data_IF_489797732749
#
_entry.id   IF_489797732749
#
_cell.length_a   1.000
_cell.length_b   1.000
_cell.length_c   1.000
_cell.angle_alpha   90.00
_cell.angle_beta   90.00
_cell.angle_gamma   90.00
#
_symmetry.space_group_name_H-M   'P 1'
#
loop_
_entity.id
_entity.type
_entity.pdbx_description
1 polymer ?
#
# COMPACT_ATOMS: atom_id res chain seq x y z
N UNK A 1 -31.45 -6.56 30.84
CA UNK A 1 -31.38 -6.82 28.61
C UNK A 1 -30.01 -6.57 28.86
N UNK A 2 -29.29 -7.04 28.42
CA UNK A 2 -28.27 -7.30 28.16
C UNK A 2 -27.88 -6.36 27.08
N UNK A 3 -26.72 -5.88 26.64
CA UNK A 3 -25.98 -5.38 24.87
C UNK A 3 -25.10 -6.26 24.95
N UNK A 4 -25.16 -7.44 24.01
CA UNK A 4 -24.36 -8.36 23.51
C UNK A 4 -23.09 -7.70 22.99
N UNK A 5 -21.65 -7.99 23.58
CA UNK A 5 -20.64 -7.67 22.99
C UNK A 5 -20.10 -8.65 21.84
N UNK A 6 -20.77 -8.22 20.63
CA UNK A 6 -20.31 -9.19 19.79
C UNK A 6 -18.90 -8.59 19.15
N UNK A 7 -18.06 -9.58 18.69
CA UNK A 7 -16.64 -9.40 18.29
C UNK A 7 -15.47 -9.74 19.36
N UNK A 8 -15.46 -10.35 20.07
CA UNK A 8 -14.15 -11.16 21.01
C UNK A 8 -14.78 -12.57 20.76
N UNK A 9 -13.69 -13.53 19.64
CA UNK A 9 -13.75 -15.09 20.22
C UNK A 9 -12.97 -15.73 19.27
N UNK A 10 -11.65 -15.66 19.64
CA UNK A 10 -10.36 -16.55 19.07
C UNK A 10 -10.85 -17.64 18.56
N UNK A 11 -10.12 -18.46 17.41
CA UNK A 11 -9.19 -19.65 17.66
C UNK A 11 -8.86 -20.28 16.17
N UNK A 12 -7.61 -20.31 16.37
CA UNK A 12 -6.55 -20.40 15.09
C UNK A 12 -6.86 -21.75 14.55
N UNK A 13 -6.12 -21.27 12.49
CA UNK A 13 -6.00 -22.23 12.00
C UNK A 13 -4.68 -21.13 10.94
N UNK A 14 -3.93 -21.83 11.16
CA UNK A 14 -2.72 -21.33 10.37
C UNK A 14 -2.12 -20.04 10.47
N UNK A 15 -1.17 -19.70 11.08
CA UNK A 15 0.02 -18.82 10.93
C UNK A 15 0.35 -18.29 9.70
N UNK A 16 -0.70 -18.31 8.74
CA UNK A 16 -0.38 -17.52 7.41
C UNK A 16 0.18 -16.38 7.94
N UNK A 17 1.16 -15.78 7.71
CA UNK A 17 1.78 -14.03 7.73
C UNK A 17 0.78 -13.43 7.63
N UNK A 18 0.63 -12.35 8.31
CA UNK A 18 -0.41 -11.16 8.08
C UNK A 18 -0.47 -10.77 6.84
N UNK A 19 -0.90 -11.16 5.69
CA UNK A 19 -0.94 -10.27 4.26
C UNK A 19 -1.92 -9.59 3.88
N UNK A 20 -1.85 -8.83 2.96
CA UNK A 20 -3.21 -7.34 2.52
C UNK A 20 -4.10 -8.55 2.60
N UNK A 21 -5.17 -7.82 2.78
CA UNK A 21 -6.97 -8.84 2.42
C UNK A 21 -7.10 -8.54 0.93
N UNK A 22 -7.11 -9.61 0.63
CA UNK A 22 -6.85 -9.98 -1.11
C UNK A 22 -8.02 -9.27 -1.60
N UNK A 23 -9.19 -8.54 -1.04
CA UNK A 23 -10.22 -7.78 -1.76
C UNK A 23 -9.44 -6.43 -1.66
N UNK A 24 -8.13 -5.99 -1.57
CA UNK A 24 -7.17 -4.46 -1.72
C UNK A 24 -6.22 -4.97 -3.10
N UNK A 25 -6.28 -6.54 -3.21
CA UNK A 25 -5.21 -6.61 -4.40
C UNK A 25 -5.69 -7.05 -5.75
N UNK A 26 -6.37 -5.64 -6.16
CA UNK A 26 -7.48 -5.67 -7.30
C UNK A 26 -7.05 -4.35 -8.05
N UNK A 27 -7.49 -4.75 -9.45
CA UNK A 27 -6.90 -3.53 -10.34
C UNK A 27 -8.11 -2.10 -9.84
N UNK A 28 -9.03 -2.42 -9.42
CA UNK A 28 -10.37 -1.45 -9.11
C UNK A 28 -10.21 -0.62 -7.64
N UNK A 29 -9.05 -1.86 -7.23
CA UNK A 29 -8.96 -0.65 -5.40
C UNK A 29 -8.00 0.02 -5.56
N UNK A 30 -6.89 0.01 -6.41
CA UNK A 30 -6.13 0.63 -7.40
C UNK A 30 -6.50 1.99 -8.06
N UNK A 31 -7.49 1.82 -8.87
CA UNK A 31 -8.19 3.14 -9.46
C UNK A 31 -8.76 3.96 -8.35
N UNK A 32 -9.58 2.71 -7.65
CA UNK A 32 -10.39 3.86 -6.60
C UNK A 32 -9.94 3.64 -4.91
N UNK A 33 -8.45 4.39 -4.81
CA UNK A 33 -7.53 4.18 -4.16
C UNK A 33 -8.65 4.52 -2.91
N UNK A 34 -9.84 4.70 -2.37
CA UNK A 34 -10.32 5.22 -0.85
C UNK A 34 -10.24 3.92 -0.78
N UNK A 35 -10.73 2.45 -0.48
CA UNK A 35 -10.55 1.53 0.53
C UNK A 35 -8.96 1.28 0.78
N UNK A 36 -8.47 1.61 -0.05
CA UNK A 36 -6.28 1.48 0.07
C UNK A 36 -6.28 2.05 0.94
N UNK A 37 -6.46 3.78 0.94
CA UNK A 37 -5.94 4.78 1.94
C UNK A 37 -6.54 4.28 3.58
N UNK A 38 -8.17 3.70 3.16
CA UNK A 38 -8.74 3.51 4.61
C UNK A 38 -8.18 2.71 5.41
N UNK A 39 -8.01 1.77 4.59
CA UNK A 39 -6.63 0.46 5.31
C UNK A 39 -5.80 0.67 5.71
N UNK A 40 -4.76 1.56 4.56
CA UNK A 40 -3.47 1.75 5.59
C UNK A 40 -3.84 2.91 6.78
N UNK A 41 -4.83 3.90 6.84
CA UNK A 41 -4.98 5.08 8.01
C UNK A 41 -5.25 3.90 9.16
N UNK A 42 -6.06 3.04 9.01
CA UNK A 42 -6.73 1.96 10.50
C UNK A 42 -5.23 1.10 10.60
N UNK A 43 -4.58 0.72 9.49
CA UNK A 43 -3.59 -0.01 9.79
C UNK A 43 -2.73 0.67 10.96
N UNK A 44 -1.97 2.29 10.51
CA UNK A 44 -1.23 2.64 11.08
C UNK A 44 -1.71 3.29 12.41
N UNK A 45 -2.84 3.33 12.59
CA UNK A 45 -3.70 3.45 13.94
C UNK A 45 -3.69 2.66 14.88
N UNK A 46 -3.44 1.39 14.35
CA UNK A 46 -3.57 0.25 15.45
C UNK A 46 -2.18 -0.56 15.45
N UNK A 47 -1.15 0.57 14.82
CA UNK A 47 0.29 -0.12 15.10
C UNK A 47 1.28 0.87 15.94
N UNK A 48 1.24 2.39 14.60
CA UNK A 48 2.16 3.27 14.82
C UNK A 48 1.99 4.22 15.61
N UNK A 49 0.19 4.35 15.62
CA UNK A 49 -0.31 5.74 16.30
C UNK A 49 0.45 6.14 17.58
N UNK A 50 -0.56 4.70 18.42
CA UNK A 50 -0.47 3.91 19.51
C UNK A 50 0.96 3.27 20.24
N UNK A 51 1.66 3.38 19.58
CA UNK A 51 3.21 2.56 19.56
C UNK A 51 3.72 2.83 21.43
N UNK A 52 3.62 4.39 21.36
CA UNK A 52 4.36 4.86 22.02
C UNK A 52 3.69 4.62 24.09
N UNK A 53 1.99 4.51 23.65
CA UNK A 53 1.46 3.51 24.58
C UNK A 53 1.60 2.36 24.98
N UNK A 54 1.65 1.43 23.76
CA UNK A 54 1.89 -0.21 24.30
C UNK A 54 3.49 -0.10 24.84
N UNK A 55 4.47 0.38 24.29
CA UNK A 55 5.94 0.02 24.41
C UNK A 55 6.11 1.07 26.23
N UNK A 56 4.91 1.64 26.97
CA UNK A 56 5.43 1.18 27.86
C UNK A 56 4.49 0.48 28.77
N UNK A 57 3.55 -0.37 28.43
CA UNK A 57 3.12 -1.54 28.75
C UNK A 57 3.97 -2.60 28.74
N UNK A 58 5.11 -3.17 27.92
CA UNK A 58 5.73 -4.28 28.06
C UNK A 58 7.50 -4.04 28.47
N UNK A 59 7.92 -4.76 28.89
CA UNK A 59 9.33 -3.99 29.39
C UNK A 59 10.25 -4.41 28.13
N UNK A 60 11.28 -4.30 28.39
CA UNK A 60 11.88 -3.67 27.18
C UNK A 60 12.87 -5.26 26.75
N UNK A 61 13.15 -6.40 27.56
CA UNK A 61 13.17 -7.24 26.69
C UNK A 61 12.63 -7.92 26.14
N UNK A 62 10.67 -7.71 25.56
CA UNK A 62 10.15 -8.02 24.62
C UNK A 62 10.03 -7.29 23.79
N UNK A 63 10.96 -6.18 23.71
CA UNK A 63 10.45 -5.36 22.33
C UNK A 63 10.77 -5.97 20.83
N UNK A 64 11.56 -6.77 20.74
CA UNK A 64 12.04 -7.75 19.56
C UNK A 64 10.60 -8.61 19.40
N UNK A 65 10.10 -9.00 20.23
CA UNK A 65 9.00 -10.19 20.27
C UNK A 65 7.78 -9.24 19.64
N UNK A 66 7.85 -8.27 20.47
CA UNK A 66 6.63 -6.83 19.75
C UNK A 66 6.65 -6.80 18.33
N UNK A 67 7.82 -6.34 18.33
CA UNK A 67 8.07 -5.68 16.66
C UNK A 67 7.92 -6.65 15.46
N UNK A 68 8.25 -8.35 15.55
CA UNK A 68 8.15 -8.89 14.83
C UNK A 68 7.15 -9.45 14.68
N UNK A 69 5.72 -9.34 15.86
CA UNK A 69 4.74 -10.68 16.06
C UNK A 69 3.84 -9.28 15.86
N UNK A 70 4.32 -7.99 15.74
CA UNK A 70 2.79 -6.85 16.02
C UNK A 70 3.19 -5.61 14.23
N UNK A 71 4.29 -5.31 14.20
CA UNK A 71 5.01 -4.23 13.53
C UNK A 71 5.06 -5.11 12.19
N UNK A 72 6.33 -5.70 12.19
CA UNK A 72 6.19 -6.55 11.12
C UNK A 72 5.46 -7.04 10.23
N UNK A 73 4.50 -8.07 10.57
CA UNK A 73 3.13 -7.74 9.70
C UNK A 73 2.15 -7.00 9.25
N UNK A 74 2.04 -5.87 9.64
CA UNK A 74 1.07 -4.99 9.47
C UNK A 74 2.03 -3.77 8.64
N UNK A 75 3.29 -3.72 8.59
CA UNK A 75 4.10 -3.09 7.22
C UNK A 75 4.41 -3.78 6.49
N UNK A 76 3.95 -5.38 5.87
CA UNK A 76 4.55 -6.29 5.51
C UNK A 76 3.00 -5.74 4.67
N UNK A 77 1.49 -5.96 5.02
CA UNK A 77 0.55 -5.88 4.86
C UNK A 77 0.65 -4.72 3.75
N UNK A 78 0.73 -3.71 4.43
CA UNK A 78 0.97 -2.20 3.69
C UNK A 78 1.87 -2.15 2.59
N UNK A 79 3.09 -2.37 2.84
CA UNK A 79 4.09 -2.89 1.59
C UNK A 79 3.48 -3.34 0.69
N UNK A 80 2.59 -4.26 0.55
CA UNK A 80 2.35 -5.51 -0.39
C UNK A 80 1.17 -4.84 -1.41
N UNK A 81 0.10 -3.65 -0.98
CA UNK A 81 -1.05 -3.45 -0.95
C UNK A 81 -0.30 -1.82 -1.72
N UNK A 82 0.34 -1.76 -1.48
CA UNK A 82 1.26 0.06 -2.43
C UNK A 82 2.41 -0.66 -3.50
N UNK A 83 3.05 -1.92 -3.17
CA UNK A 83 3.51 -2.85 -4.45
C UNK A 83 2.70 -2.94 -5.62
N UNK A 84 1.98 -3.71 -5.04
CA UNK A 84 0.67 -4.52 -6.09
C UNK A 84 0.35 -3.07 -6.65
N UNK A 85 -0.05 -2.32 -6.53
CA UNK A 85 -0.65 -0.88 -6.89
C UNK A 85 0.56 -0.32 -7.92
N UNK A 86 1.74 -0.31 -7.55
CA UNK A 86 2.79 0.41 -8.09
C UNK A 86 3.28 -0.52 -9.74
N UNK A 87 3.17 -1.57 -9.29
CA UNK A 87 3.18 -2.96 -10.53
C UNK A 87 1.91 -2.97 -11.59
N UNK A 88 0.67 -2.32 -11.09
CA UNK A 88 -0.40 -2.35 -11.91
C UNK A 88 -0.18 -1.02 -12.41
N UNK A 89 0.26 0.54 -11.92
CA UNK A 89 0.51 0.98 -12.39
C UNK A 89 1.57 1.23 -13.83
N UNK A 90 2.89 0.47 -13.94
CA UNK A 90 3.42 0.07 -14.45
C UNK A 90 3.18 -0.53 -15.84
N UNK A 91 1.85 -1.59 -15.68
CA UNK A 91 1.36 -2.51 -16.56
C UNK A 91 0.42 -1.45 -17.23
N UNK A 92 -0.13 -0.34 -16.85
CA UNK A 92 -1.28 0.35 -17.87
C UNK A 92 -0.05 1.09 -18.41
N UNK A 93 1.07 1.38 -17.53
CA UNK A 93 2.04 2.77 -18.45
C UNK A 93 2.70 1.92 -19.37
N UNK A 94 3.22 1.15 -19.54
CA UNK A 94 3.49 -0.33 -20.68
C UNK A 94 2.15 -0.07 -22.24
N UNK A 95 1.18 -0.14 -21.63
CA UNK A 95 -0.42 -0.55 -22.57
C UNK A 95 -0.05 0.85 -23.00
N UNK A 96 0.09 1.87 -22.54
CA UNK A 96 -0.37 2.77 -23.06
C UNK A 96 0.04 3.56 -24.10
N UNK A 97 1.92 3.62 -23.73
CA UNK A 97 3.21 3.51 -25.14
C UNK A 97 3.08 2.43 -26.26
N UNK A 98 2.50 1.42 -25.61
CA UNK A 98 2.18 0.26 -26.84
C UNK A 98 1.17 0.68 -27.47
N UNK A 99 -0.35 1.40 -27.05
CA UNK A 99 -1.04 1.84 -28.23
C UNK A 99 -0.62 3.14 -28.70
N UNK A 100 0.53 4.03 -28.29
CA UNK A 100 0.53 5.63 -28.57
C UNK A 100 1.95 5.30 -29.70
N UNK A 101 2.68 4.21 -29.78
CA UNK A 101 3.27 3.83 -30.75
C UNK A 101 2.50 3.38 -31.76
N UNK A 102 1.63 2.35 -31.32
CA UNK A 102 0.40 1.98 -32.62
C UNK A 102 -0.15 3.12 -33.83
N UNK A 103 -0.80 4.00 -32.71
CA UNK A 103 -1.49 5.04 -33.16
C UNK A 103 -0.58 5.80 -34.15
N UNK A 104 0.20 5.92 -34.14
CA UNK A 104 1.71 6.65 -35.10
C UNK A 104 1.40 5.91 -36.61
N UNK A 105 1.10 4.69 -37.12
CA UNK A 105 1.11 3.96 -37.88
C UNK A 105 -0.23 3.64 -38.66
N UNK A 106 -1.23 4.19 -38.17
CA UNK A 106 -2.04 3.04 -38.22
C UNK A 106 -3.88 3.98 -39.02
N UNK A 107 -3.51 5.32 -39.33
CA UNK A 107 -4.38 5.99 -39.57
C UNK A 107 -4.81 6.52 -41.44
N UNK A 108 -5.58 5.82 -41.92
CA UNK A 108 -6.11 6.23 -43.18
C UNK A 108 -6.99 7.56 -43.08
N UNK A 109 -6.34 8.84 -42.56
CA UNK A 109 -7.35 9.71 -42.80
C UNK A 109 -8.59 10.41 -43.87
N UNK A 110 -8.70 9.51 -44.92
CA UNK A 110 -9.01 9.66 -45.66
C UNK A 110 -10.55 8.83 -45.73
N UNK A 111 -10.98 7.83 -44.90
CA UNK A 111 -11.59 6.56 -44.45
C UNK A 111 -12.32 7.63 -42.85
N UNK A 112 -11.91 7.80 -42.09
CA UNK A 112 -11.78 8.63 -41.05
C UNK A 112 -11.52 9.84 -40.85
N UNK A 113 -11.78 11.40 -41.25
CA UNK A 113 -11.15 12.64 -40.49
C UNK A 113 -10.95 12.66 -39.27
N UNK A 114 -11.45 12.22 -38.34
CA UNK A 114 -11.26 12.31 -36.86
C UNK A 114 -11.01 11.50 -36.09
N UNK A 115 -10.17 9.84 -36.82
CA UNK A 115 -9.43 9.26 -36.14
C UNK A 115 -8.37 9.20 -34.93
N UNK A 116 -7.47 10.24 -35.54
CA UNK A 116 -6.09 10.35 -34.80
C UNK A 116 -6.71 11.01 -33.99
N UNK A 117 -7.71 11.81 -33.90
CA UNK A 117 -8.21 12.60 -32.88
C UNK A 117 -8.83 11.85 -32.15
N UNK A 118 -9.90 11.28 -32.23
CA UNK A 118 -10.22 9.97 -31.05
C UNK A 118 -9.44 9.34 -30.39
N UNK A 119 -8.18 8.94 -30.67
CA UNK A 119 -7.40 8.14 -30.46
C UNK A 119 -6.66 9.00 -29.36
N UNK A 120 -5.88 10.20 -29.74
CA UNK A 120 -5.10 10.81 -28.56
C UNK A 120 -5.69 11.30 -27.67
N UNK A 121 -7.23 11.70 -27.67
CA UNK A 121 -8.21 11.57 -26.61
C UNK A 121 -8.13 10.84 -25.61
N UNK A 122 -8.35 9.16 -26.53
CA UNK A 122 -8.29 8.14 -25.41
C UNK A 122 -7.06 8.01 -25.00
N UNK A 123 -5.99 8.43 -25.29
CA UNK A 123 -4.40 8.01 -24.54
C UNK A 123 -4.06 9.23 -23.80
N UNK A 124 -4.80 10.50 -23.75
CA UNK A 124 -4.41 11.42 -23.01
C UNK A 124 -5.46 10.86 -21.69
N UNK A 125 -6.72 10.02 -21.77
CA UNK A 125 -7.82 9.71 -20.66
C UNK A 125 -6.95 8.77 -20.19
N UNK A 126 -6.72 8.35 -20.72
CA UNK A 126 -5.84 6.78 -20.00
C UNK A 126 -4.18 6.85 -19.27
N UNK A 127 -3.72 8.03 -19.88
CA UNK A 127 -2.75 8.77 -19.29
C UNK A 127 -2.72 9.94 -18.00
N UNK A 128 -3.95 10.44 -18.18
CA UNK A 128 -4.03 11.27 -17.13
C UNK A 128 -4.98 9.96 -15.59
N UNK A 129 -5.27 8.81 -15.56
CA UNK A 129 -5.78 8.20 -14.81
C UNK A 129 -4.71 7.18 -14.92
N UNK A 130 -3.21 6.82 -15.26
CA UNK A 130 -2.33 6.57 -14.80
C UNK A 130 -1.76 7.35 -14.15
N UNK A 131 -1.17 8.29 -14.43
CA UNK A 131 -0.56 9.63 -13.38
C UNK A 131 -0.86 10.14 -11.90
N UNK A 132 -2.36 9.70 -11.88
CA UNK A 132 -2.99 10.07 -10.99
C UNK A 132 -2.72 8.65 -9.82
N UNK A 133 -2.88 7.41 -10.44
CA UNK A 133 -2.43 6.50 -9.44
C UNK A 133 -1.26 6.79 -8.69
N UNK A 134 -0.35 6.79 -10.21
CA UNK A 134 1.56 7.14 -9.60
C UNK A 134 1.62 8.13 -8.65
N UNK A 135 0.74 9.22 -8.49
CA UNK A 135 0.80 10.50 -7.68
C UNK A 135 0.68 10.15 -6.42
N UNK A 136 -0.81 9.16 -6.15
CA UNK A 136 -1.39 9.02 -4.73
C UNK A 136 -0.07 7.70 -4.23
N UNK A 137 -0.01 6.92 -5.12
CA UNK A 137 0.97 5.75 -4.66
C UNK A 137 2.41 6.42 -4.11
N UNK A 138 3.08 7.54 -5.04
CA UNK A 138 4.09 7.85 -4.44
C UNK A 138 3.80 8.86 -2.43
N UNK A 139 2.83 9.47 -2.88
CA UNK A 139 2.23 9.90 -1.45
C UNK A 139 2.56 8.84 -0.19
N UNK A 140 1.79 7.92 -0.69
CA UNK A 140 1.82 6.77 0.61
C UNK A 140 2.90 6.37 0.79
N UNK A 141 3.87 5.97 -0.19
CA UNK A 141 4.90 5.42 -0.06
C UNK A 141 6.05 6.38 0.56
N UNK A 142 5.54 7.57 0.64
CA UNK A 142 6.54 8.73 1.43
C UNK A 142 6.07 8.67 2.59
N UNK A 143 4.61 8.80 3.11
CA UNK A 143 4.00 8.88 4.57
C UNK A 143 4.45 7.88 4.95
N UNK A 144 4.41 6.33 4.33
CA UNK A 144 4.78 5.01 4.99
C UNK A 144 6.67 5.14 5.52
N UNK A 145 7.50 5.67 4.89
CA UNK A 145 9.03 6.44 4.96
C UNK A 145 8.97 6.93 6.27
N UNK A 146 7.84 8.17 6.31
CA UNK A 146 7.92 8.72 7.34
C UNK A 146 7.44 7.81 8.64
N UNK A 147 6.66 7.36 8.58
CA UNK A 147 5.95 6.51 9.66
C UNK A 147 7.11 5.08 10.08
N UNK A 148 7.60 5.06 9.24
CA UNK A 148 8.71 3.59 9.67
C UNK A 148 9.78 4.71 10.44
N UNK A 149 10.00 5.46 9.80
CA UNK A 149 11.49 6.13 10.59
C UNK A 149 10.55 6.43 12.17
N UNK A 150 9.74 7.11 12.21
CA UNK A 150 9.22 7.96 13.30
C UNK A 150 9.04 6.38 14.02
N UNK A 151 8.50 5.32 14.14
CA UNK A 151 8.09 4.43 14.71
C UNK A 151 9.42 3.57 15.13
N UNK A 152 10.55 3.58 14.05
CA UNK A 152 11.97 3.03 14.52
C UNK A 152 12.78 4.13 15.71
N UNK A 153 12.24 5.64 15.51
CA UNK A 153 12.92 6.05 16.42
C UNK A 153 12.34 5.73 17.78
N UNK A 154 10.86 5.50 17.91
CA UNK A 154 9.97 5.74 18.95
C UNK A 154 10.60 4.21 19.94
N UNK A 155 11.23 3.20 18.62
CA UNK A 155 11.25 1.91 19.25
C UNK A 155 13.17 2.11 20.09
N UNK A 156 13.51 2.91 19.61
CA UNK A 156 14.56 3.41 19.63
C UNK A 156 15.02 4.09 21.45
N UNK A 157 13.99 4.69 21.44
CA UNK A 157 13.90 5.49 22.77
C UNK A 157 13.43 4.47 23.61
N UNK A 158 12.55 4.20 23.76
CA UNK A 158 11.74 2.85 24.80
C UNK A 158 12.52 2.03 24.97
N UNK A 159 13.17 1.22 23.86
CA UNK A 159 14.13 -0.16 23.82
C UNK A 159 15.46 -0.31 23.75
N UNK A 160 15.87 -0.16 23.01
CA UNK A 160 17.59 -0.41 23.08
C UNK A 160 17.70 0.45 21.23
N UNK A 161 19.29 0.89 21.51
CA UNK A 161 19.31 1.06 20.07
C UNK A 161 19.47 -0.04 18.92
N UNK A 162 18.61 -0.28 17.80
CA UNK A 162 18.65 -1.23 17.11
C UNK A 162 18.35 -0.46 15.36
N UNK A 163 18.92 -0.95 14.55
CA UNK A 163 18.17 -0.74 13.10
C UNK A 163 17.32 -1.55 12.58
N UNK A 164 15.97 -0.79 13.19
CA UNK A 164 14.64 -1.37 13.01
C UNK A 164 14.38 -1.25 11.47
N UNK A 165 15.34 -0.54 10.84
CA UNK A 165 14.50 -0.71 9.64
C UNK A 165 14.98 -1.47 8.43
N UNK A 166 16.53 -1.96 8.80
CA UNK A 166 16.91 -2.98 8.18
C UNK A 166 17.13 -4.12 9.00
N UNK A 167 16.30 -4.63 10.18
CA UNK A 167 15.87 -5.63 10.60
C UNK A 167 14.65 -5.73 10.00
N UNK A 168 13.51 -4.92 9.44
CA UNK A 168 12.56 -5.08 8.72
C UNK A 168 13.05 -5.75 7.38
N UNK A 169 13.65 -4.84 6.57
CA UNK A 169 14.11 -5.11 5.21
C UNK A 169 14.55 -7.08 4.86
N UNK A 170 15.50 -7.36 6.23
CA UNK A 170 15.69 -8.74 6.48
C UNK A 170 14.30 -9.51 6.80
N UNK A 171 13.21 -9.03 7.09
CA UNK A 171 12.16 -10.26 7.51
C UNK A 171 11.25 -10.01 6.03
N UNK A 172 11.84 -9.11 4.94
CA UNK A 172 10.04 -9.01 3.84
C UNK A 172 10.62 -10.27 2.74
#
# INVERSE_FOLDING_TARGET
>A
MGMVDLFYNNNNTSETEPTAPSTLLKPESCESSSRIRAFLRLSRIATDDTIRQHLNEIPRSKCDEYFNRKIVPQWRARSEVITFCSNYAKEIRSKVELRKAEAHNDHDLRIDPYALKNELSQLEEQTSKCTTIENWIHNESGVEAIIRAQTADVLNDKCYYKDWLAAFKKSV
#
